data_IF_023675196426
#
_entry.id   IF_023675196426
#
_cell.length_a   1.000
_cell.length_b   1.000
_cell.length_c   1.000
_cell.angle_alpha   90.00
_cell.angle_beta   90.00
_cell.angle_gamma   90.00
#
_symmetry.space_group_name_H-M   'P 1'
#
loop_
_entity.id
_entity.type
_entity.pdbx_description
1 polymer ?
#
# COMPACT_ATOMS: atom_id res chain seq x y z
N UNK A 1 10.94 -1.99 -32.82
CA UNK A 1 10.05 -1.66 -31.38
C UNK A 1 8.73 -2.55 -31.60
N UNK A 2 8.70 -3.29 -30.25
CA UNK A 2 7.35 -3.60 -30.43
C UNK A 2 6.31 -3.32 -29.42
N UNK A 3 5.26 -3.62 -30.25
CA UNK A 3 4.34 -2.23 -29.92
C UNK A 3 3.50 -2.57 -28.38
N UNK A 4 3.77 -1.10 -27.64
CA UNK A 4 3.53 -1.06 -25.95
C UNK A 4 1.63 -1.51 -26.07
N UNK A 5 2.03 -2.82 -25.47
CA UNK A 5 0.57 -3.59 -25.52
C UNK A 5 -0.54 -2.92 -24.68
N UNK A 6 -1.64 -2.76 -24.63
CA UNK A 6 -2.49 -2.57 -23.85
C UNK A 6 -2.69 -2.97 -22.46
N UNK A 7 -1.87 -3.68 -22.30
CA UNK A 7 -2.04 -5.33 -21.23
C UNK A 7 -0.89 -4.37 -20.21
N UNK A 8 0.34 -3.79 -20.87
CA UNK A 8 1.36 -3.18 -20.28
C UNK A 8 1.18 -1.33 -20.08
N UNK A 9 0.28 -0.78 -20.35
CA UNK A 9 0.18 -0.05 -20.06
C UNK A 9 -1.16 0.36 -18.88
N UNK A 10 -2.22 -0.73 -18.73
CA UNK A 10 -3.36 -0.98 -17.31
C UNK A 10 -2.11 -1.83 -16.44
N UNK A 11 -0.79 -2.01 -16.72
CA UNK A 11 -0.19 -2.58 -15.67
C UNK A 11 0.19 -1.22 -14.90
N UNK A 12 1.20 -0.57 -15.72
CA UNK A 12 1.82 1.01 -15.27
C UNK A 12 0.72 1.87 -14.38
N UNK A 13 -0.72 1.20 -15.06
CA UNK A 13 -1.58 2.15 -14.38
C UNK A 13 -2.11 1.64 -12.90
N UNK A 14 -1.79 0.51 -12.93
CA UNK A 14 -2.47 -0.21 -11.81
C UNK A 14 -1.30 0.22 -10.86
N UNK A 15 0.26 0.34 -10.95
CA UNK A 15 1.13 0.53 -10.32
C UNK A 15 1.38 1.98 -9.68
N UNK A 16 1.26 2.60 -10.41
CA UNK A 16 0.64 3.94 -10.09
C UNK A 16 -0.17 4.32 -9.03
N UNK A 17 -1.38 3.87 -9.28
CA UNK A 17 -2.74 3.81 -8.03
C UNK A 17 -1.89 3.20 -7.45
N UNK A 18 -1.79 1.84 -7.22
CA UNK A 18 -1.15 1.12 -5.70
C UNK A 18 0.08 2.40 -4.96
N UNK A 19 0.91 3.09 -6.01
CA UNK A 19 1.61 3.78 -5.72
C UNK A 19 1.51 4.59 -4.39
N UNK A 20 0.26 5.64 -5.76
CA UNK A 20 -0.56 6.37 -5.03
C UNK A 20 -1.07 6.20 -3.68
N UNK A 21 -1.84 5.16 -3.72
CA UNK A 21 -2.50 4.97 -2.30
C UNK A 21 -1.59 4.44 -1.28
N UNK A 22 -0.60 3.67 -1.34
CA UNK A 22 0.68 3.57 -0.14
C UNK A 22 1.41 5.13 0.07
N UNK A 23 0.97 6.14 -0.81
CA UNK A 23 1.83 7.35 -0.44
C UNK A 23 0.21 8.15 1.16
N UNK A 24 -0.71 7.90 0.20
CA UNK A 24 -2.35 8.22 1.21
C UNK A 24 -1.79 7.73 2.84
N UNK A 25 -1.74 6.44 2.43
CA UNK A 25 -1.75 5.38 3.81
C UNK A 25 -1.25 5.44 4.75
N UNK A 26 0.39 6.25 4.16
CA UNK A 26 1.53 6.58 4.89
C UNK A 26 1.35 7.80 5.26
N UNK A 27 0.37 9.00 4.36
CA UNK A 27 0.26 10.08 5.52
C UNK A 27 -1.03 10.06 6.40
N UNK A 28 -1.92 8.98 6.01
CA UNK A 28 -3.11 8.91 7.58
C UNK A 28 -2.44 8.38 8.35
N UNK A 29 -1.52 7.36 8.42
CA UNK A 29 -0.23 6.58 9.13
C UNK A 29 0.00 7.85 10.05
N UNK A 30 0.83 8.68 9.29
CA UNK A 30 1.91 9.81 10.22
C UNK A 30 1.09 10.73 10.61
N UNK A 31 -0.41 11.41 10.51
CA UNK A 31 -1.43 11.96 11.11
C UNK A 31 -1.85 11.82 12.67
N UNK A 32 -2.61 10.23 12.34
CA UNK A 32 -3.04 9.11 13.48
C UNK A 32 -2.02 9.19 14.47
N UNK A 33 -0.37 8.78 13.75
CA UNK A 33 0.57 8.82 15.22
C UNK A 33 0.99 10.00 15.54
N UNK A 34 1.16 11.22 15.03
CA UNK A 34 0.43 12.56 15.25
C UNK A 34 -0.64 13.27 16.48
N UNK A 35 -1.80 12.82 16.21
CA UNK A 35 -2.55 12.77 17.36
C UNK A 35 -2.39 11.99 18.47
N UNK A 36 -2.19 10.37 18.62
CA UNK A 36 -1.83 10.00 19.24
C UNK A 36 -0.80 10.54 20.39
N UNK A 37 0.43 11.35 19.75
CA UNK A 37 1.16 11.61 20.63
C UNK A 37 0.91 13.34 20.90
N UNK A 38 0.02 13.94 20.46
CA UNK A 38 -0.51 15.07 20.86
C UNK A 38 -1.59 14.46 22.16
N UNK A 39 -2.56 13.44 22.15
CA UNK A 39 -2.88 12.57 23.52
C UNK A 39 -2.23 12.56 24.25
N UNK A 40 -1.26 12.19 24.31
CA UNK A 40 0.15 11.34 25.55
C UNK A 40 0.16 12.57 25.98
N UNK A 41 0.42 14.07 25.48
CA UNK A 41 0.97 14.66 26.00
C UNK A 41 -0.33 15.54 27.07
N UNK A 42 -0.96 15.76 26.94
CA UNK A 42 -2.34 15.71 27.19
C UNK A 42 -2.65 15.56 28.76
N UNK A 43 -2.33 14.04 28.33
CA UNK A 43 -2.74 12.93 29.59
C UNK A 43 -1.80 13.39 30.71
N UNK A 44 -0.38 13.10 30.03
CA UNK A 44 0.91 13.70 31.03
C UNK A 44 0.37 15.14 32.05
N UNK A 45 0.14 16.37 31.32
CA UNK A 45 0.01 17.54 31.57
C UNK A 45 -1.11 17.18 32.76
N UNK A 46 -1.90 16.75 32.37
CA UNK A 46 -3.48 16.68 33.29
C UNK A 46 -2.86 15.58 34.71
N UNK A 47 -2.15 14.75 34.62
CA UNK A 47 -1.73 13.98 35.45
C UNK A 47 -0.76 14.78 36.56
N UNK A 48 0.06 15.67 35.71
CA UNK A 48 1.17 16.52 36.50
C UNK A 48 0.07 17.42 37.12
N UNK A 49 -0.91 18.25 36.49
CA UNK A 49 -1.51 19.20 37.22
C UNK A 49 -2.56 18.70 38.38
N UNK A 50 -3.10 17.76 38.48
CA UNK A 50 -3.69 17.04 39.08
C UNK A 50 -3.12 16.68 40.62
N UNK A 51 -1.83 16.27 40.54
CA UNK A 51 -0.42 16.35 41.31
C UNK A 51 -0.64 17.84 42.49
N UNK A 52 -0.43 18.46 40.83
CA UNK A 52 -0.09 20.18 41.76
C UNK A 52 -1.50 20.72 42.36
N UNK A 53 -2.81 19.97 42.29
CA UNK A 53 -3.69 20.51 43.05
C UNK A 53 -4.08 19.99 44.11
N UNK A 54 -3.72 18.85 44.23
CA UNK A 54 -3.16 17.85 45.61
C UNK A 54 -2.68 18.77 46.71
N UNK A 55 -1.18 18.46 45.93
CA UNK A 55 -0.10 19.40 46.86
C UNK A 55 -1.08 20.91 47.22
N UNK A 56 -1.41 21.97 46.61
CA UNK A 56 -2.17 23.14 46.20
C UNK A 56 -3.22 22.89 48.13
N UNK A 57 -4.57 21.52 48.22
CA UNK A 57 -4.99 21.60 48.94
C UNK A 57 -4.01 21.23 50.07
N UNK A 58 -3.17 20.17 50.23
CA UNK A 58 -2.41 20.23 51.49
C UNK A 58 -1.50 21.41 52.10
N UNK A 59 -1.40 22.22 50.95
CA UNK A 59 -0.51 23.20 51.77
C UNK A 59 -1.29 24.57 52.40
N UNK A 60 -2.70 23.87 52.44
CA UNK A 60 -3.74 25.22 52.63
C UNK A 60 -3.74 26.52 51.47
N UNK A 61 -3.58 26.39 50.38
CA UNK A 61 -3.45 27.16 49.45
C UNK A 61 -4.69 28.06 49.14
N UNK A 62 -4.53 29.52 48.82
CA UNK A 62 -5.80 30.28 48.79
C UNK A 62 -6.67 29.53 47.70
N UNK A 63 -8.00 29.96 47.82
CA UNK A 63 -8.94 29.46 47.17
C UNK A 63 -9.36 30.10 46.07
N UNK A 64 -8.40 31.19 45.49
CA UNK A 64 -8.56 31.77 44.13
C UNK A 64 -7.61 30.73 43.09
N UNK A 65 -6.82 30.27 43.76
CA UNK A 65 -5.64 29.47 42.92
C UNK A 65 -5.93 27.74 42.98
N UNK A 66 -7.02 27.47 44.07
CA UNK A 66 -7.71 26.03 43.73
C UNK A 66 -8.82 26.44 42.45
N UNK A 67 -9.40 27.01 42.53
CA UNK A 67 -10.64 27.38 41.15
C UNK A 67 -9.60 27.58 39.69
N UNK A 68 -8.63 28.07 39.65
CA UNK A 68 -7.67 28.85 38.78
C UNK A 68 -7.39 26.60 38.31
N UNK A 69 -6.96 25.90 38.69
CA UNK A 69 -6.46 24.99 38.56
C UNK A 69 -7.50 24.03 38.21
N UNK A 70 -8.82 24.05 38.98
CA UNK A 70 -9.93 23.07 39.08
C UNK A 70 -10.36 23.42 37.54
N UNK A 71 -10.34 24.87 36.68
CA UNK A 71 -10.49 25.01 35.06
C UNK A 71 -9.91 25.01 34.15
N UNK A 72 -9.07 24.46 34.87
CA UNK A 72 -7.12 24.27 33.69
C UNK A 72 -7.46 22.58 33.79
N UNK A 73 -7.73 22.03 34.88
CA UNK A 73 -8.00 20.11 34.68
C UNK A 73 -9.23 20.57 33.44
N UNK A 74 -10.48 21.44 33.63
CA UNK A 74 -11.53 21.14 32.96
C UNK A 74 -11.45 21.12 31.47
N UNK A 75 -10.85 21.88 31.28
CA UNK A 75 -9.91 22.58 29.87
C UNK A 75 -9.47 21.40 29.22
N UNK A 76 -8.66 20.67 30.35
CA UNK A 76 -7.44 19.31 29.46
C UNK A 76 -8.38 18.71 29.04
N UNK A 77 -9.57 18.26 30.20
CA UNK A 77 -10.38 17.40 29.82
C UNK A 77 -11.41 17.25 28.81
N UNK A 78 -11.37 18.43 28.29
CA UNK A 78 -12.46 19.12 27.17
C UNK A 78 -11.32 18.31 25.96
N UNK A 79 -10.04 18.94 26.23
CA UNK A 79 -9.29 18.96 24.79
C UNK A 79 -8.96 17.32 24.70
N UNK A 80 -8.89 16.55 25.59
CA UNK A 80 -8.35 14.91 25.60
C UNK A 80 -9.13 14.45 24.88
N UNK A 81 -10.49 15.24 25.16
CA UNK A 81 -11.85 13.91 24.33
C UNK A 81 -11.69 14.54 23.24
N UNK A 82 -11.84 15.61 22.83
CA UNK A 82 -11.39 15.93 21.48
C UNK A 82 -9.95 15.51 20.90
N UNK A 83 -9.24 15.39 21.02
CA UNK A 83 -7.91 14.40 20.73
C UNK A 83 -7.92 12.77 20.78
N UNK A 84 -9.30 12.38 21.36
CA UNK A 84 -9.48 10.93 21.39
C UNK A 84 -10.48 10.83 20.13
N UNK A 85 -11.28 11.86 20.14
CA UNK A 85 -12.37 11.56 18.99
C UNK A 85 -11.18 11.98 17.81
N UNK A 86 -10.52 12.59 17.44
CA UNK A 86 -9.82 12.99 16.48
C UNK A 86 -8.90 11.84 15.88
N UNK A 87 -8.14 11.49 17.24
CA UNK A 87 -7.70 10.21 17.16
C UNK A 87 -8.95 9.12 16.34
N UNK A 88 -9.54 8.58 16.81
CA UNK A 88 -10.54 7.62 16.32
C UNK A 88 -10.98 7.97 15.10
N UNK A 89 -11.42 8.90 14.36
CA UNK A 89 -11.31 9.67 12.95
C UNK A 89 -9.80 9.01 12.26
N UNK A 90 -8.82 9.51 12.54
CA UNK A 90 -7.37 9.26 11.80
C UNK A 90 -7.28 7.85 11.74
N UNK A 91 -7.88 6.80 13.18
CA UNK A 91 -7.74 5.31 12.59
C UNK A 91 -8.86 4.71 11.94
N UNK A 92 -9.75 5.74 11.45
CA UNK A 92 -10.92 4.97 11.03
C UNK A 92 -10.06 5.58 8.99
N UNK A 93 -9.31 6.53 9.20
CA UNK A 93 -8.93 6.87 7.74
C UNK A 93 -7.30 5.63 7.31
N UNK A 94 -6.57 5.73 7.88
CA UNK A 94 -5.60 4.30 7.97
C UNK A 94 -6.25 3.29 8.09
N UNK A 95 -7.34 2.80 8.32
CA UNK A 95 -7.73 1.47 8.20
C UNK A 95 -8.51 1.57 6.54
N UNK A 96 -9.08 2.82 6.15
CA UNK A 96 -9.91 2.40 4.37
C UNK A 96 -8.59 2.99 3.44
N UNK A 97 -7.63 3.55 3.71
CA UNK A 97 -6.43 3.38 3.14
C UNK A 97 -5.57 2.21 2.90
N UNK A 98 -5.65 1.53 4.03
CA UNK A 98 -5.10 0.48 3.85
C UNK A 98 -6.31 -0.39 3.03
N UNK A 99 -7.37 -0.72 3.25
CA UNK A 99 -8.03 -1.50 2.32
C UNK A 99 -8.01 -0.94 0.76
N UNK A 100 -8.02 0.66 0.47
CA UNK A 100 -7.81 0.90 -0.77
C UNK A 100 -6.64 0.42 -1.41
N UNK A 101 -5.43 0.58 -0.82
CA UNK A 101 -4.09 -0.06 -0.58
C UNK A 101 -3.61 -1.28 -1.17
N UNK A 102 -4.55 -1.75 -0.27
CA UNK A 102 -4.72 -3.91 -0.79
C UNK A 102 -5.62 -3.92 -1.84
N UNK A 103 -6.77 -3.65 -2.05
CA UNK A 103 -7.50 -3.63 -3.10
C UNK A 103 -6.46 -2.96 -4.43
N UNK A 104 -5.83 -2.08 -4.96
CA UNK A 104 -5.03 -1.66 -5.71
C UNK A 104 -3.92 -2.86 -6.28
N UNK A 105 -2.91 -3.29 -4.83
CA UNK A 105 -2.34 -4.32 -5.10
C UNK A 105 -2.55 -5.51 -5.14
N UNK A 106 -4.02 -5.97 -5.04
CA UNK A 106 -4.49 -7.13 -5.54
C UNK A 106 -4.81 -6.94 -7.28
N UNK A 107 -5.43 -5.80 -7.88
CA UNK A 107 -5.45 -5.11 -8.84
C UNK A 107 -4.14 -5.07 -9.88
N UNK A 108 -3.10 -5.22 -9.27
CA UNK A 108 -1.83 -4.99 -10.02
C UNK A 108 -0.94 -6.53 -9.93
N UNK A 109 -1.23 -7.37 -9.01
CA UNK A 109 -1.04 -8.83 -9.02
C UNK A 109 -1.92 -9.79 -10.20
N UNK A 110 -3.35 -8.92 -10.32
CA UNK A 110 -3.98 -9.64 -11.32
C UNK A 110 -3.33 -9.39 -13.14
N UNK A 111 -2.82 -8.32 -12.92
CA UNK A 111 -2.64 -7.63 -14.68
C UNK A 111 -1.15 -8.78 -14.44
N UNK A 112 -0.35 -8.50 -13.76
CA UNK A 112 0.81 -8.89 -13.52
C UNK A 112 0.90 -10.90 -13.93
N UNK A 113 -0.24 -11.07 -13.23
CA UNK A 113 -0.48 -12.91 -13.58
C UNK A 113 -1.03 -12.63 -14.95
N UNK A 114 -1.93 -11.91 -15.84
CA UNK A 114 -2.41 -11.98 -16.91
C UNK A 114 -1.17 -11.86 -18.26
N UNK A 115 0.01 -11.08 -17.70
CA UNK A 115 1.15 -10.60 -18.60
C UNK A 115 1.89 -12.35 -19.01
N UNK A 116 1.91 -12.26 -17.69
CA UNK A 116 3.04 -13.99 -17.54
C UNK A 116 2.50 -15.21 -17.87
N UNK A 117 0.84 -15.01 -17.95
CA UNK A 117 0.58 -15.83 -18.81
C UNK A 117 0.23 -15.97 -20.32
N UNK A 118 0.33 -14.98 -20.90
CA UNK A 118 -0.01 -14.47 -21.97
C UNK A 118 1.69 -14.48 -23.10
N UNK A 119 2.66 -14.27 -21.60
CA UNK A 119 4.02 -14.00 -22.44
C UNK A 119 4.38 -15.77 -22.13
N UNK A 120 3.72 -16.67 -21.91
CA UNK A 120 4.48 -17.79 -22.03
C UNK A 120 3.58 -18.78 -22.58
N UNK A 121 2.12 -18.42 -23.24
CA UNK A 121 1.40 -18.86 -24.37
C UNK A 121 1.80 -18.30 -25.58
N UNK A 122 2.73 -17.52 -25.50
CA UNK A 122 3.65 -16.40 -26.82
C UNK A 122 4.73 -17.41 -27.37
N UNK A 123 5.87 -17.57 -26.23
CA UNK A 123 6.52 -18.55 -25.88
C UNK A 123 5.91 -19.81 -26.58
N UNK A 124 5.42 -20.48 -26.01
CA UNK A 124 4.93 -22.31 -26.76
C UNK A 124 4.27 -22.33 -28.18
N UNK A 125 3.45 -21.03 -28.42
CA UNK A 125 3.24 -20.87 -29.83
C UNK A 125 4.39 -20.78 -31.04
N UNK A 126 5.91 -19.69 -30.06
CA UNK A 126 6.71 -19.90 -31.50
C UNK A 126 8.00 -20.68 -31.23
N UNK A 127 8.09 -21.54 -30.46
CA UNK A 127 8.72 -23.10 -30.15
C UNK A 127 7.94 -24.17 -30.99
N UNK A 128 6.32 -23.85 -30.88
CA UNK A 128 5.74 -24.70 -32.01
C UNK A 128 5.99 -24.40 -33.15
N UNK A 129 5.66 -23.62 -33.35
CA UNK A 129 6.22 -22.44 -35.12
C UNK A 129 7.40 -23.03 -35.36
N UNK A 130 8.49 -22.54 -34.57
CA UNK A 130 9.45 -23.39 -34.97
C UNK A 130 9.91 -24.81 -35.04
N UNK A 131 9.75 -25.32 -33.94
CA UNK A 131 9.71 -26.61 -34.65
C UNK A 131 9.20 -27.44 -35.77
N UNK A 132 8.27 -26.96 -36.16
CA UNK A 132 7.87 -27.29 -37.35
C UNK A 132 8.31 -27.13 -38.44
N UNK A 133 8.94 -25.83 -38.28
CA UNK A 133 9.65 -25.37 -39.57
C UNK A 133 11.30 -25.66 -39.65
N UNK A 134 11.54 -26.20 -38.66
CA UNK A 134 13.04 -27.70 -38.34
C UNK A 134 12.74 -28.76 -39.02
N UNK A 135 11.96 -29.32 -38.97
CA UNK A 135 10.97 -30.19 -39.52
C UNK A 135 10.67 -30.13 -40.70
N UNK A 136 9.77 -29.30 -41.28
CA UNK A 136 9.78 -29.05 -42.77
C UNK A 136 11.58 -29.11 -43.26
N UNK A 137 12.31 -28.58 -42.78
CA UNK A 137 13.74 -28.29 -43.61
C UNK A 137 14.44 -28.97 -43.23
N UNK A 138 14.34 -30.43 -42.29
CA UNK A 138 15.05 -31.53 -42.28
C UNK A 138 14.18 -32.48 -42.89
N UNK A 139 12.66 -32.46 -43.46
CA UNK A 139 12.39 -33.46 -44.34
C UNK A 139 13.05 -32.93 -46.03
N UNK A 140 12.58 -31.70 -46.34
CA UNK A 140 13.07 -31.02 -47.32
C UNK A 140 14.74 -31.48 -48.14
N UNK A 141 15.50 -31.09 -46.74
CA UNK A 141 16.72 -31.72 -47.05
C UNK A 141 16.97 -33.53 -47.26
N UNK A 142 15.89 -34.22 -46.49
CA UNK A 142 16.48 -35.75 -47.06
C UNK A 142 15.32 -36.14 -48.57
N UNK A 143 14.49 -35.35 -48.38
CA UNK A 143 13.75 -35.61 -49.80
C UNK A 143 14.52 -35.95 -50.86
N UNK A 144 15.61 -34.59 -50.95
CA UNK A 144 16.47 -33.90 -51.93
C UNK A 144 17.57 -35.25 -52.42
N UNK A 145 17.91 -36.01 -50.83
CA UNK A 145 19.18 -36.45 -50.73
C UNK A 145 18.90 -37.83 -51.35
N UNK A 146 17.57 -38.21 -51.36
CA UNK A 146 16.74 -39.48 -51.85
C UNK A 146 17.07 -39.27 -53.42
N UNK A 147 16.41 -37.85 -53.54
CA UNK A 147 16.43 -38.16 -55.18
C UNK A 147 17.49 -37.61 -55.85
N UNK A 148 18.77 -36.98 -55.20
CA UNK A 148 20.14 -37.20 -55.31
C UNK A 148 20.96 -39.01 -55.81
N UNK A 149 20.59 -39.86 -55.02
CA UNK A 149 20.88 -41.55 -54.76
C UNK A 149 20.12 -41.77 -56.14
N UNK A 150 18.83 -41.59 -56.10
CA UNK A 150 17.85 -41.92 -57.16
C UNK A 150 18.66 -41.75 -58.53
N UNK A 151 19.42 -40.79 -58.50
CA UNK A 151 19.85 -40.45 -60.37
C UNK A 151 21.20 -40.41 -60.58
N UNK A 152 21.64 -41.15 -59.44
CA UNK A 152 23.28 -41.56 -59.81
C UNK A 152 23.87 -43.75 -60.06
N UNK A 153 22.74 -44.14 -60.32
CA UNK A 153 22.10 -45.51 -60.51
C UNK A 153 21.72 -45.43 -61.68
#
# INVERSE_FOLDING_TARGET
MTPFSPLQYLLDKARKARDHAGQTLAGDRRSAAQTASQLDVLLQYRAEYATRLQDALHRGTDTVALDNYRRFIQSLDTAIEQARQALATQQGRVSASQQQWQHQQRTLSSYDTLISRRTRHAHQQAERQARRQDDELSAGLLARRRQDNATTD
#
